data_IF_903460153733
#
_entry.id   IF_903460153733
#
_cell.length_a   1.000
_cell.length_b   1.000
_cell.length_c   1.000
_cell.angle_alpha   90.00
_cell.angle_beta   90.00
_cell.angle_gamma   90.00
#
_symmetry.space_group_name_H-M   'P 1'
#
loop_
_entity.id
_entity.type
_entity.pdbx_description
1 polymer ?
#
# COMPACT_ATOMS: atom_id res chain seq x y z
N UNK A 1 -2.28 -18.61 7.10
CA UNK A 1 -1.74 -17.35 7.68
C UNK A 1 -0.79 -17.23 6.50
N UNK A 2 -0.97 -15.32 6.73
CA UNK A 2 -0.28 -14.73 5.51
C UNK A 2 0.29 -13.75 6.31
N UNK A 3 1.22 -13.32 5.55
CA UNK A 3 2.97 -12.32 5.85
C UNK A 3 2.63 -11.66 4.65
N UNK A 4 2.52 -10.24 5.21
CA UNK A 4 2.60 -8.52 4.18
C UNK A 4 3.08 -7.44 5.41
N UNK A 5 3.43 -6.87 4.45
CA UNK A 5 4.32 -5.22 4.77
C UNK A 5 3.32 -4.37 4.78
N UNK A 6 3.10 -3.72 6.14
CA UNK A 6 2.03 -2.59 6.21
C UNK A 6 3.07 -1.57 5.76
N UNK A 7 2.82 -0.16 5.13
CA UNK A 7 3.36 0.73 5.02
C UNK A 7 2.53 1.91 5.99
N UNK A 8 2.85 2.56 6.92
CA UNK A 8 2.00 3.52 7.60
C UNK A 8 1.95 5.46 7.29
N UNK A 9 1.11 5.87 7.74
CA UNK A 9 1.40 7.34 6.56
C UNK A 9 2.45 8.16 7.24
N UNK A 10 3.18 7.28 8.53
CA UNK A 10 4.47 7.99 8.61
C UNK A 10 5.88 7.44 7.74
N UNK A 11 5.00 6.65 6.64
CA UNK A 11 6.35 5.97 6.02
C UNK A 11 6.93 4.38 6.93
N UNK A 12 6.40 4.38 8.18
CA UNK A 12 6.80 3.15 9.06
C UNK A 12 6.83 1.96 7.80
N UNK A 13 7.21 1.14 8.16
CA UNK A 13 7.30 -0.71 7.62
C UNK A 13 6.78 -1.37 8.82
N UNK A 14 5.88 -2.69 8.96
CA UNK A 14 5.50 -3.21 9.66
C UNK A 14 5.30 -4.52 8.97
N UNK A 15 5.58 -6.13 9.96
CA UNK A 15 5.27 -7.62 9.30
C UNK A 15 3.58 -7.17 10.39
N UNK A 16 2.92 -7.70 9.36
CA UNK A 16 1.74 -8.11 9.29
C UNK A 16 1.18 -9.91 9.32
N UNK A 17 0.22 -10.12 9.95
CA UNK A 17 0.22 -11.73 9.89
C UNK A 17 -1.44 -11.35 9.79
N UNK A 18 -1.71 -12.19 9.07
CA UNK A 18 -3.80 -12.35 8.96
C UNK A 18 -3.96 -13.79 8.45
N UNK A 19 -5.25 -14.21 9.47
CA UNK A 19 -5.48 -15.25 9.37
C UNK A 19 -6.24 -15.68 7.99
N UNK A 20 -5.92 -16.69 7.46
CA UNK A 20 -6.58 -16.92 6.59
C UNK A 20 -6.93 -18.35 5.76
N UNK A 21 -7.50 -18.38 7.70
CA UNK A 21 -8.33 -19.91 7.56
C UNK A 21 -9.43 -20.07 6.86
N UNK A 22 -10.11 -18.69 6.55
CA UNK A 22 -11.28 -18.39 5.54
C UNK A 22 -11.51 -17.24 4.72
N UNK A 23 -11.84 -16.85 3.87
CA UNK A 23 -12.22 -15.48 3.44
C UNK A 23 -12.47 -14.41 4.34
N UNK A 24 -13.62 -14.79 4.64
CA UNK A 24 -13.98 -13.91 5.93
C UNK A 24 -12.84 -13.89 6.86
N UNK A 25 -12.34 -14.49 7.36
CA UNK A 25 -11.31 -13.81 8.12
C UNK A 25 -9.97 -13.17 7.78
N UNK A 26 -9.71 -13.21 6.44
CA UNK A 26 -8.53 -12.73 5.75
C UNK A 26 -8.81 -11.30 5.27
N UNK A 27 -10.65 -11.19 4.73
CA UNK A 27 -10.96 -9.88 4.51
C UNK A 27 -10.76 -8.67 5.44
N UNK A 28 -11.29 -9.44 6.92
CA UNK A 28 -10.97 -8.76 8.13
C UNK A 28 -9.81 -8.75 8.27
N UNK A 29 -8.73 -9.30 8.20
CA UNK A 29 -7.54 -9.11 8.91
C UNK A 29 -7.13 -8.12 7.89
N UNK A 30 -7.17 -8.23 6.69
CA UNK A 30 -7.12 -6.89 5.95
C UNK A 30 -7.47 -5.48 5.88
N UNK A 31 -8.88 -5.28 6.33
CA UNK A 31 -9.31 -4.27 6.89
C UNK A 31 -8.70 -3.64 7.81
N UNK A 32 -8.33 -4.58 8.85
CA UNK A 32 -8.22 -4.30 10.11
C UNK A 32 -6.48 -3.85 10.16
N UNK A 33 -5.66 -4.51 9.31
CA UNK A 33 -3.92 -3.91 8.96
C UNK A 33 -3.91 -2.59 8.79
N UNK A 34 -5.09 -2.01 7.91
CA UNK A 34 -4.59 -1.08 7.45
C UNK A 34 -6.23 0.43 8.06
N UNK A 35 -6.99 -0.34 8.78
CA UNK A 35 -7.53 0.68 9.70
C UNK A 35 -8.96 1.14 8.22
N UNK A 36 -9.47 0.09 7.86
CA UNK A 36 -10.75 0.86 6.71
C UNK A 36 -12.16 -0.22 6.69
N UNK A 37 -12.83 0.05 6.32
CA UNK A 37 -14.59 -0.83 6.04
C UNK A 37 -14.18 -1.55 4.78
N UNK A 38 -13.80 -0.73 3.71
CA UNK A 38 -13.55 -1.55 2.49
C UNK A 38 -12.18 -0.80 1.83
N UNK A 39 -11.46 -2.03 0.88
CA UNK A 39 -10.02 -1.60 0.28
C UNK A 39 -10.26 -2.26 -0.75
N UNK A 40 -9.65 -1.35 -1.74
CA UNK A 40 -9.35 -1.94 -3.07
C UNK A 40 -8.06 -2.55 -3.34
N UNK A 41 -7.18 -3.49 -4.20
CA UNK A 41 -6.49 -4.22 -4.34
C UNK A 41 -5.46 -3.40 -5.19
N UNK A 42 -4.24 -2.69 -5.49
CA UNK A 42 -3.56 -1.98 -6.36
C UNK A 42 -2.51 -2.95 -7.09
N UNK A 43 -2.26 -3.49 -7.93
CA UNK A 43 -1.48 -4.46 -8.44
C UNK A 43 -0.15 -3.89 -8.69
N UNK A 44 1.47 -4.23 -8.19
CA UNK A 44 2.55 -3.33 -8.36
C UNK A 44 3.27 -4.69 -9.56
N UNK A 45 4.09 -4.74 -10.04
CA UNK A 45 5.38 -5.34 -10.36
C UNK A 45 5.99 -6.32 -9.14
N UNK A 46 6.10 -7.98 -9.94
CA UNK A 46 7.14 -8.65 -8.98
C UNK A 46 5.79 -9.71 -8.17
N UNK A 47 4.81 -9.47 -8.96
CA UNK A 47 3.57 -10.22 -8.17
C UNK A 47 3.40 -9.71 -6.90
N UNK A 48 3.37 -8.27 -6.36
CA UNK A 48 2.54 -7.75 -5.44
C UNK A 48 1.42 -7.11 -5.19
N UNK A 49 0.91 -7.13 -4.70
CA UNK A 49 -0.35 -6.12 -4.84
C UNK A 49 -0.27 -5.31 -3.41
N UNK A 50 -0.55 -3.93 -3.60
CA UNK A 50 -1.01 -3.32 -2.18
C UNK A 50 -2.45 -3.01 -2.24
N UNK A 51 -3.02 -3.24 -0.68
CA UNK A 51 -4.53 -3.34 -0.44
C UNK A 51 -4.30 -1.82 0.04
N UNK A 52 -5.47 -0.85 -0.49
CA UNK A 52 -5.41 0.41 -0.16
C UNK A 52 -6.83 0.90 0.18
N UNK A 53 -6.98 2.24 1.00
CA UNK A 53 -8.46 2.59 1.61
C UNK A 53 -9.30 3.34 0.21
N UNK A 54 -9.97 2.23 -0.30
CA UNK A 54 -10.78 2.32 -1.50
C UNK A 54 -11.84 3.96 -1.26
N UNK A 55 -12.23 4.07 -0.25
CA UNK A 55 -13.06 5.52 0.22
C UNK A 55 -11.70 6.45 0.76
N UNK A 56 -10.84 6.36 0.82
CA UNK A 56 -9.40 7.10 1.31
C UNK A 56 -9.43 8.66 0.73
N UNK A 57 -9.55 8.85 -0.23
CA UNK A 57 -10.31 10.40 -0.72
C UNK A 57 -10.89 10.91 -0.14
N UNK A 58 -11.85 10.50 0.85
CA UNK A 58 -13.00 11.31 1.65
C UNK A 58 -12.49 11.29 2.75
N UNK A 59 -12.01 10.27 3.21
CA UNK A 59 -11.71 10.02 4.83
C UNK A 59 -10.31 9.48 5.60
N UNK A 60 -9.55 9.61 4.04
CA UNK A 60 -7.97 9.64 5.05
C UNK A 60 -6.90 10.50 4.65
N UNK A 61 -5.99 10.49 4.98
CA UNK A 61 -4.94 11.33 4.78
C UNK A 61 -4.12 10.73 3.90
N UNK A 62 -3.89 11.75 2.78
CA UNK A 62 -2.69 11.34 1.77
C UNK A 62 -1.56 10.42 2.34
N UNK A 63 -1.57 9.37 1.55
CA UNK A 63 0.11 8.60 1.85
C UNK A 63 1.45 8.75 1.00
N UNK A 64 1.63 9.84 0.99
CA UNK A 64 2.71 10.45 0.26
C UNK A 64 4.10 9.66 -0.38
N UNK A 65 4.23 8.30 0.64
CA UNK A 65 5.67 7.15 0.67
C UNK A 65 4.69 6.49 -0.57
N UNK A 66 3.44 6.67 0.05
CA UNK A 66 2.99 4.99 -0.63
C UNK A 66 2.33 5.28 -2.06
N UNK A 67 2.28 6.77 -2.20
CA UNK A 67 1.89 7.40 -3.50
C UNK A 67 2.98 7.07 -4.55
N UNK A 68 4.52 7.53 -3.70
CA UNK A 68 5.25 7.65 -4.55
C UNK A 68 5.80 6.28 -5.45
N UNK A 69 5.69 5.32 -4.16
CA UNK A 69 5.92 4.24 -4.71
C UNK A 69 4.92 3.42 -5.54
N UNK A 70 4.04 3.60 -5.49
CA UNK A 70 3.20 3.17 -6.39
C UNK A 70 3.19 4.00 -8.04
N UNK A 71 3.81 5.29 -8.23
CA UNK A 71 4.29 5.80 -9.65
C UNK A 71 5.19 5.32 -9.88
N UNK A 72 6.42 5.24 -8.85
CA UNK A 72 7.60 4.65 -9.15
C UNK A 72 7.84 3.68 -10.70
N UNK A 73 6.68 2.36 -9.97
CA UNK A 73 6.26 1.30 -10.62
C UNK A 73 5.03 1.11 -11.69
N UNK A 74 4.52 3.14 -12.06
CA UNK A 74 3.94 2.89 -13.01
C UNK A 74 2.32 2.97 -12.85
N UNK A 75 1.99 3.18 -11.66
CA UNK A 75 0.29 3.21 -11.08
C UNK A 75 0.25 4.81 -11.22
N UNK A 76 -0.24 5.35 -11.83
CA UNK A 76 -1.03 6.71 -12.16
C UNK A 76 -2.07 6.65 -10.94
N UNK A 77 -1.77 7.47 -9.84
CA UNK A 77 -2.40 7.86 -8.74
C UNK A 77 -1.94 8.49 -7.41
N UNK A 78 -2.73 8.92 -7.26
CA UNK A 78 -2.43 9.47 -4.86
C UNK A 78 -3.32 7.95 -4.03
N UNK A 79 -2.63 7.72 -3.29
CA UNK A 79 -2.92 6.56 -2.15
C UNK A 79 -3.45 7.68 -0.91
N UNK A 80 -4.35 6.94 0.10
CA UNK A 80 -4.71 7.18 0.99
C UNK A 80 -4.91 6.00 1.85
N UNK A 81 -4.39 6.50 3.15
CA UNK A 81 -4.64 5.88 4.90
C UNK A 81 -2.70 4.87 4.67
N UNK A 82 -3.01 4.12 5.13
CA UNK A 82 -2.17 2.95 5.59
C UNK A 82 -1.94 1.55 4.44
N UNK A 83 -1.06 1.30 3.65
CA UNK A 83 -1.22 0.32 2.50
C UNK A 83 -0.30 -1.14 3.19
N UNK A 84 -1.18 -1.72 2.69
CA UNK A 84 -0.64 -3.35 3.19
C UNK A 84 -0.18 -4.23 2.10
N UNK A 85 1.07 -3.97 1.60
CA UNK A 85 1.37 -5.53 0.67
C UNK A 85 1.36 -6.78 0.65
N UNK A 86 0.93 -7.82 0.12
CA UNK A 86 0.71 -8.83 -0.18
C UNK A 86 1.09 -9.62 -1.41
N UNK A 87 1.83 -10.63 -1.62
CA UNK A 87 2.23 -10.88 -2.85
C UNK A 87 0.46 -11.81 -3.39
N UNK A 88 0.88 -11.90 -4.63
CA UNK A 88 -0.12 -12.60 -5.55
C UNK A 88 0.07 -14.10 -6.18
N UNK A 89 -0.62 -14.78 -6.52
CA UNK A 89 -0.67 -16.35 -6.90
C UNK A 89 -1.08 -15.85 -8.45
N UNK A 90 -0.75 -16.65 -9.16
CA UNK A 90 -1.01 -16.11 -11.15
C UNK A 90 -3.03 -16.48 -11.27
N UNK A 91 -3.97 -16.74 -10.06
CA UNK A 91 -4.83 -16.93 -10.32
C UNK A 91 -5.40 -15.72 -9.62
N UNK A 92 -4.84 -14.87 -9.29
CA UNK A 92 -4.94 -13.79 -8.14
C UNK A 92 -5.67 -13.76 -6.74
N UNK A 93 -5.02 -15.05 -6.00
CA UNK A 93 -4.99 -15.30 -4.73
C UNK A 93 -3.90 -14.54 -3.83
N UNK A 94 -4.38 -13.93 -2.89
CA UNK A 94 -3.35 -12.97 -2.13
C UNK A 94 -2.09 -14.58 -1.30
N UNK A 95 -1.14 -14.69 -0.93
CA UNK A 95 -0.37 -15.21 -0.86
C UNK A 95 0.59 -14.20 -0.26
N UNK A 96 1.66 -15.26 1.04
CA UNK A 96 2.83 -14.03 1.84
C UNK A 96 3.92 -13.82 1.18
N UNK A 97 4.05 -12.71 1.18
CA UNK A 97 5.24 -12.41 0.19
C UNK A 97 6.75 -12.89 0.65
N UNK A 98 7.42 -13.47 0.06
CA UNK A 98 8.56 -13.79 -0.18
C UNK A 98 9.74 -13.03 0.39
N UNK A 99 10.57 -13.26 1.02
CA UNK A 99 11.77 -12.63 1.31
C UNK A 99 12.34 -11.64 0.28
N UNK A 100 12.26 -11.72 -0.89
CA UNK A 100 12.90 -11.53 -2.52
C UNK A 100 11.67 -10.18 -2.63
N UNK A 101 10.32 -10.49 -2.42
CA UNK A 101 9.29 -9.18 -2.24
C UNK A 101 9.47 -8.48 -1.45
N UNK A 102 9.72 -8.66 0.21
CA UNK A 102 10.08 -7.84 0.97
C UNK A 102 11.32 -7.05 0.36
N UNK A 103 12.28 -7.91 0.08
CA UNK A 103 13.49 -6.80 0.11
C UNK A 103 13.37 -6.03 -1.32
N UNK A 104 12.62 -6.22 -2.33
CA UNK A 104 11.95 -5.33 -3.11
C UNK A 104 11.49 -4.17 -2.77
N UNK A 105 10.34 -4.35 -1.81
CA UNK A 105 9.53 -3.30 -0.91
C UNK A 105 10.45 -2.38 -0.28
N UNK A 106 11.40 -2.89 0.68
CA UNK A 106 12.09 -2.19 1.02
C UNK A 106 12.85 -1.24 -0.03
N UNK A 107 13.71 -1.94 -1.46
CA UNK A 107 14.06 -1.14 -2.48
C UNK A 107 13.17 0.04 -2.65
N UNK A 108 11.95 -0.47 -2.86
CA UNK A 108 11.53 0.61 -3.72
C UNK A 108 11.29 2.29 -2.34
N UNK A 109 11.09 1.87 -1.47
CA UNK A 109 10.77 2.84 -0.39
C UNK A 109 12.42 3.37 -0.15
N UNK A 110 13.68 3.02 -0.40
CA UNK A 110 15.17 3.22 0.15
C UNK A 110 15.48 4.18 -1.14
N UNK A 111 14.76 3.37 -2.43
CA UNK A 111 15.48 4.24 -3.40
C UNK A 111 15.19 5.94 -3.40
N UNK A 112 16.16 6.58 -4.02
CA UNK A 112 16.47 7.81 -4.48
C UNK A 112 15.12 8.38 -5.14
N UNK A 113 14.54 9.11 -4.61
CA UNK A 113 13.00 9.61 -5.61
C UNK A 113 13.50 11.25 -5.50
N UNK A 114 13.52 11.88 -6.88
CA UNK A 114 13.49 13.38 -6.77
C UNK A 114 12.23 14.35 -6.16
N UNK A 115 12.96 15.21 -5.17
CA UNK A 115 11.99 16.32 -4.55
C UNK A 115 10.77 16.82 -5.41
N UNK A 116 10.98 16.88 -6.45
CA UNK A 116 10.02 17.25 -7.64
C UNK A 116 8.36 15.75 -7.51
N UNK A 117 8.90 15.16 -6.77
CA UNK A 117 7.91 14.18 -6.78
C UNK A 117 6.87 14.49 -5.77
N UNK A 118 8.15 14.13 -4.39
CA UNK A 118 6.98 14.56 -3.20
C UNK A 118 6.42 15.98 -3.47
N UNK A 119 7.09 17.12 -4.14
CA UNK A 119 6.54 18.89 -4.13
C UNK A 119 5.12 18.36 -5.64
N UNK A 120 5.27 17.49 -5.99
CA UNK A 120 4.06 17.43 -7.41
C UNK A 120 2.98 16.99 -6.48
N UNK A 121 3.01 16.05 -4.97
CA UNK A 121 1.88 15.48 -4.65
C UNK A 121 1.69 16.02 -3.61
N UNK A 122 2.55 17.19 -3.43
CA UNK A 122 1.87 18.18 -1.74
C UNK A 122 1.47 19.43 -2.28
N UNK A 123 1.64 20.01 -3.76
CA UNK A 123 1.12 20.85 -4.02
C UNK A 123 -0.24 20.94 -4.26
N UNK A 124 -0.72 20.13 -4.61
CA UNK A 124 -2.56 20.31 -4.61
C UNK A 124 -3.11 20.54 -3.25
N UNK A 125 -2.37 19.56 -1.77
CA UNK A 125 -2.83 19.89 -1.10
C UNK A 125 -2.06 21.20 -0.31
N UNK A 126 -1.38 21.73 -0.43
CA UNK A 126 -1.16 23.34 -0.06
C UNK A 126 -1.60 24.56 -0.80
N UNK A 127 -2.39 24.26 -1.80
CA UNK A 127 -3.54 24.92 -2.55
C UNK A 127 -4.85 24.95 -2.10
N UNK A 128 -5.18 23.88 -1.17
CA UNK A 128 -6.37 23.71 -0.78
C UNK A 128 -6.94 24.27 0.21
N UNK A 129 -6.06 25.07 0.36
CA UNK A 129 -6.71 26.39 1.71
C UNK A 129 -6.74 27.81 0.69
N UNK A 130 -8.41 27.71 0.18
CA UNK A 130 -9.09 28.96 -0.71
C UNK A 130 -10.43 28.44 -0.45
#
# INVERSE_FOLDING_TARGET
>A
MLYGIRLSLDGDLARIEIDDSTVTARLSGITQSISVDVFDAVGLPEGIDVFVDDEGLYRSSLNIELSVIARSNGIDGVLFGAGLFLGHASDGESVSLTDEQINIIIGWRMQYRPAAEYTALLAPALLGNI
#
